data_IF_599035094399
#
_entry.id   IF_599035094399
#
_cell.length_a   1.000
_cell.length_b   1.000
_cell.length_c   1.000
_cell.angle_alpha   90.00
_cell.angle_beta   90.00
_cell.angle_gamma   90.00
#
_symmetry.space_group_name_H-M   'P 1'
#
loop_
_entity.id
_entity.type
_entity.pdbx_description
1 polymer ?
#
# COMPACT_ATOMS: atom_id res chain seq x y z
N UNK A 1 21.20 -10.82 -13.48
CA UNK A 1 20.79 -11.05 -12.34
C UNK A 1 19.88 -9.29 -11.97
N UNK A 2 18.65 -9.40 -12.15
CA UNK A 2 17.91 -7.90 -11.41
C UNK A 2 18.52 -7.43 -10.31
N UNK A 3 19.11 -5.93 -10.04
CA UNK A 3 19.56 -5.57 -8.85
C UNK A 3 18.71 -6.22 -7.95
N UNK A 4 19.37 -6.38 -6.43
CA UNK A 4 17.96 -6.36 -5.38
C UNK A 4 17.32 -4.77 -5.16
N UNK A 5 16.35 -5.18 -5.04
CA UNK A 5 15.32 -3.78 -5.52
C UNK A 5 14.89 -3.32 -3.64
N UNK A 6 15.73 -2.79 -3.36
CA UNK A 6 15.31 -2.10 -1.88
C UNK A 6 13.79 -2.31 -2.01
N UNK A 7 13.27 -2.97 -1.06
CA UNK A 7 11.95 -3.00 -0.83
C UNK A 7 11.22 -1.49 -0.69
N UNK A 8 10.46 -0.68 -0.87
CA UNK A 8 10.03 0.15 -0.67
C UNK A 8 8.89 0.15 0.68
N UNK A 9 9.45 1.16 1.51
CA UNK A 9 8.85 1.15 2.71
C UNK A 9 6.95 1.45 2.55
N UNK A 10 6.31 0.78 3.10
CA UNK A 10 5.11 1.04 3.24
C UNK A 10 4.84 2.67 4.31
N UNK A 11 3.49 2.64 4.12
CA UNK A 11 3.46 4.01 4.70
C UNK A 11 2.85 3.97 5.85
N UNK A 12 3.60 4.25 6.94
CA UNK A 12 3.15 3.81 8.49
C UNK A 12 1.54 3.88 9.17
N UNK A 13 0.96 4.14 8.51
CA UNK A 13 -0.26 3.97 9.01
C UNK A 13 -0.61 2.42 8.49
N UNK A 14 -0.62 2.26 7.18
CA UNK A 14 -1.29 0.91 6.64
C UNK A 14 0.26 0.13 7.34
N UNK A 15 1.06 -0.12 7.25
CA UNK A 15 2.36 -0.82 7.85
C UNK A 15 2.07 -1.52 9.58
N UNK A 16 1.75 -0.45 10.42
CA UNK A 16 0.70 -0.33 11.59
C UNK A 16 -0.42 -1.38 11.60
N UNK A 17 -1.24 -1.18 10.58
CA UNK A 17 -2.50 -1.77 10.27
C UNK A 17 -2.45 -3.00 10.32
N UNK A 18 -1.53 -3.76 9.35
CA UNK A 18 -1.34 -4.96 8.96
C UNK A 18 -0.32 -5.70 9.93
N UNK A 19 0.45 -5.41 10.61
CA UNK A 19 1.26 -6.21 12.04
C UNK A 19 0.38 -6.55 12.93
N UNK A 20 -0.93 -5.97 13.23
CA UNK A 20 -2.22 -6.52 13.78
C UNK A 20 -2.61 -8.11 13.32
N UNK A 21 -2.67 -8.63 11.65
CA UNK A 21 -2.86 -9.68 11.18
C UNK A 21 -2.06 -9.84 10.22
N UNK A 22 -1.01 -9.66 10.42
CA UNK A 22 0.19 -10.33 9.51
C UNK A 22 0.59 -11.44 9.21
N UNK A 23 -0.09 -12.39 9.98
CA UNK A 23 -0.21 -14.10 10.19
C UNK A 23 -0.87 -14.43 8.96
N UNK A 24 -2.37 -13.48 8.56
CA UNK A 24 -2.86 -13.87 7.41
C UNK A 24 -2.67 -12.80 6.10
N UNK A 25 -2.06 -12.37 5.64
CA UNK A 25 -1.87 -11.37 4.49
C UNK A 25 -0.07 -11.41 4.72
N UNK A 26 0.00 -11.39 2.82
CA UNK A 26 1.16 -11.54 2.33
C UNK A 26 1.67 -10.08 1.94
N UNK A 27 2.19 -9.37 3.09
CA UNK A 27 2.97 -8.26 3.14
C UNK A 27 3.99 -7.89 1.86
N UNK A 28 3.97 -8.58 1.57
CA UNK A 28 5.20 -8.38 0.42
C UNK A 28 4.42 -8.36 -1.20
N UNK A 29 3.30 -9.17 -1.18
CA UNK A 29 2.34 -8.78 -2.18
C UNK A 29 1.94 -7.45 -2.12
N UNK A 30 1.05 -6.88 -1.04
CA UNK A 30 0.61 -5.80 -0.59
C UNK A 30 1.87 -4.69 -1.12
N UNK A 31 2.97 -4.54 -0.54
CA UNK A 31 4.23 -3.46 -0.84
C UNK A 31 4.20 -3.32 -2.57
N UNK A 32 4.51 -5.16 -3.49
CA UNK A 32 4.33 -5.13 -4.91
C UNK A 32 3.33 -4.15 -4.93
N UNK A 33 1.49 -4.37 -4.67
CA UNK A 33 0.60 -3.81 -5.23
C UNK A 33 1.16 -2.05 -4.86
N UNK A 34 1.43 -1.72 -3.65
CA UNK A 34 1.71 -0.02 -3.33
C UNK A 34 2.71 0.20 -4.37
N UNK A 35 3.35 -0.36 -4.73
CA UNK A 35 4.76 0.09 -6.06
C UNK A 35 3.96 0.52 -7.32
N UNK A 36 3.13 -0.54 -7.27
CA UNK A 36 2.15 -0.34 -8.91
C UNK A 36 1.39 1.07 -9.05
N UNK A 37 0.92 1.06 -7.91
CA UNK A 37 0.02 2.08 -7.38
C UNK A 37 1.15 3.27 -7.11
N UNK A 38 2.13 3.72 -7.19
CA UNK A 38 2.95 5.08 -6.87
C UNK A 38 3.27 4.88 -8.06
N UNK A 39 3.25 4.05 -9.37
CA UNK A 39 4.17 4.28 -11.07
C UNK A 39 2.81 4.28 -11.40
N UNK A 40 1.74 3.73 -11.18
CA UNK A 40 0.61 4.18 -11.88
C UNK A 40 0.12 5.37 -11.68
N UNK A 41 -0.07 6.01 -10.09
CA UNK A 41 -0.52 7.54 -10.01
C UNK A 41 0.56 8.61 -9.85
N UNK A 42 1.68 7.99 -10.54
CA UNK A 42 2.63 9.50 -10.33
C UNK A 42 2.25 10.38 -10.72
N UNK A 43 2.64 11.73 -10.47
CA UNK A 43 2.28 13.01 -10.63
C UNK A 43 0.37 13.13 -11.29
N UNK A 44 -0.39 11.80 -10.34
CA UNK A 44 -1.63 12.41 -10.59
C UNK A 44 -2.42 13.28 -9.02
N UNK A 45 -3.04 14.51 -9.56
CA UNK A 45 -3.60 15.09 -8.28
C UNK A 45 -4.72 14.62 -8.43
N UNK A 46 -5.41 14.65 -6.93
CA UNK A 46 -7.06 14.67 -6.94
C UNK A 46 -7.45 16.19 -6.68
N UNK A 47 -9.15 16.25 -6.88
CA UNK A 47 -9.54 17.68 -6.60
C UNK A 47 -9.73 18.45 -5.40
N UNK A 48 -8.86 17.82 -4.27
CA UNK A 48 -8.33 18.06 -2.74
C UNK A 48 -6.84 18.53 -2.86
N UNK A 49 -6.35 18.23 -4.09
CA UNK A 49 -4.69 18.49 -4.26
C UNK A 49 -3.90 17.94 -4.10
N UNK A 50 -4.19 16.16 -3.08
CA UNK A 50 -3.63 15.53 -3.16
C UNK A 50 -2.82 14.72 -4.44
N UNK A 51 -1.43 14.32 -3.82
CA UNK A 51 -1.41 13.05 -4.78
C UNK A 51 -2.57 11.97 -5.17
N UNK A 52 -3.07 11.27 -5.92
CA UNK A 52 -3.96 10.41 -6.19
C UNK A 52 -3.75 9.14 -4.82
N UNK A 53 -2.08 8.74 -5.28
CA UNK A 53 -1.94 7.69 -4.06
C UNK A 53 -2.12 7.84 -2.67
N UNK A 54 -1.94 8.95 -2.17
CA UNK A 54 -2.30 9.08 -0.61
C UNK A 54 -3.94 8.37 -0.39
N UNK A 55 -4.85 8.91 -1.41
CA UNK A 55 -5.98 8.33 -1.43
C UNK A 55 -6.23 6.51 -1.40
N UNK A 56 -5.41 6.25 -2.18
CA UNK A 56 -5.22 4.74 -2.45
C UNK A 56 -4.88 4.14 -1.00
N UNK A 57 -3.85 4.46 -0.91
CA UNK A 57 -2.75 4.48 1.03
C UNK A 57 -4.09 4.22 1.74
N UNK A 58 -4.91 5.55 2.04
CA UNK A 58 -6.18 5.26 2.79
C UNK A 58 -7.30 4.59 2.59
N UNK A 59 -7.49 3.99 1.43
CA UNK A 59 -8.50 2.93 1.11
C UNK A 59 -7.99 1.73 2.18
N UNK A 60 -6.72 1.02 1.30
CA UNK A 60 -5.80 -0.09 1.75
C UNK A 60 -6.41 0.08 3.65
N UNK A 61 -5.49 1.17 3.80
CA UNK A 61 -5.69 1.44 5.66
C UNK A 61 -6.79 0.51 6.03
N UNK A 62 -8.09 1.19 5.76
CA UNK A 62 -9.26 0.73 6.19
C UNK A 62 -9.77 -0.47 5.74
N UNK A 63 -9.52 -1.42 4.38
CA UNK A 63 -9.65 -2.61 4.44
C UNK A 63 -8.26 -3.46 5.37
N UNK A 64 -7.08 -3.54 5.81
CA UNK A 64 -6.27 -3.51 6.51
C UNK A 64 -7.15 -3.02 7.74
N UNK A 65 -7.57 -2.21 8.61
CA UNK A 65 -8.20 -2.17 9.74
C UNK A 65 -9.66 -3.23 9.93
N UNK A 66 -10.24 -3.02 8.50
CA UNK A 66 -11.60 -4.43 8.48
C UNK A 66 -10.84 -5.91 8.87
N UNK A 67 -9.26 -6.39 8.21
CA UNK A 67 -8.73 -7.51 8.68
C UNK A 67 -9.34 -8.31 7.25
N UNK A 68 -9.84 -7.76 5.71
CA UNK A 68 -9.51 -7.91 4.94
C UNK A 68 -8.46 -9.10 4.41
N UNK A 69 -8.48 -9.81 3.32
CA UNK A 69 -7.65 -10.51 2.55
C UNK A 69 -6.88 -9.71 1.76
N UNK A 70 -5.55 -10.19 1.66
CA UNK A 70 -4.47 -9.66 0.39
C UNK A 70 -5.15 -8.86 -0.19
N UNK A 71 -6.19 -9.66 -1.14
CA UNK A 71 -6.55 -9.32 -2.66
C UNK A 71 -7.83 -8.16 -3.03
N UNK A 72 -8.36 -8.27 -1.66
CA UNK A 72 -9.43 -7.13 -1.52
C UNK A 72 -9.10 -5.68 -1.54
#
# INVERSE_FOLDING_TARGET
MPAPRTPIPLPPELATALEVYADRTDVDKIRDAYQVALEAHGGQIRASGEEFVTHTVEVATILAQLRLDTNT
#
